data_IF_421479178499
#
_entry.id   IF_421479178499
#
_cell.length_a   1.000
_cell.length_b   1.000
_cell.length_c   1.000
_cell.angle_alpha   90.00
_cell.angle_beta   90.00
_cell.angle_gamma   90.00
#
_symmetry.space_group_name_H-M   'P 1'
#
loop_
_entity.id
_entity.type
_entity.pdbx_description
1 polymer ?
#
# COMPACT_ATOMS: atom_id res chain seq x y z
N UNK A 1 -3.19 7.04 -22.98
CA UNK A 1 -3.10 6.13 -22.15
C UNK A 1 -4.66 6.08 -21.45
N UNK A 2 -5.09 5.17 -20.71
CA UNK A 2 -6.42 5.19 -19.41
C UNK A 2 -5.48 5.89 -18.46
N UNK A 3 -5.51 6.62 -17.75
CA UNK A 3 -5.44 7.16 -16.58
C UNK A 3 -6.17 6.67 -15.30
N UNK A 4 -5.61 5.61 -15.03
CA UNK A 4 -6.54 4.64 -13.95
C UNK A 4 -6.55 5.49 -12.77
N UNK A 5 -8.00 5.77 -12.37
CA UNK A 5 -8.21 6.24 -11.32
C UNK A 5 -7.86 5.79 -9.85
N UNK A 6 -7.13 6.49 -9.16
CA UNK A 6 -6.95 5.76 -7.77
C UNK A 6 -7.39 6.50 -6.91
N UNK A 7 -8.14 5.81 -5.92
CA UNK A 7 -8.38 6.37 -5.13
C UNK A 7 -7.65 7.00 -3.40
N UNK A 8 -7.75 8.10 -3.07
CA UNK A 8 -6.80 8.28 -2.00
C UNK A 8 -5.99 7.60 -0.88
N UNK A 9 -6.69 6.99 -0.38
CA UNK A 9 -6.35 5.53 0.47
C UNK A 9 -5.41 4.69 -0.26
N UNK A 10 -5.75 4.29 -1.78
CA UNK A 10 -4.57 3.19 -2.05
C UNK A 10 -3.31 4.21 -2.47
N UNK A 11 -3.78 5.83 -2.80
CA UNK A 11 -2.74 6.34 -3.38
C UNK A 11 -1.91 6.48 -1.50
N UNK A 12 -2.26 6.70 -0.74
CA UNK A 12 -1.58 6.81 0.61
C UNK A 12 -1.30 5.72 0.79
N UNK A 13 -1.22 4.41 0.54
CA UNK A 13 -0.72 2.98 1.09
C UNK A 13 0.59 3.23 0.19
N UNK A 14 0.22 3.26 -1.20
CA UNK A 14 1.69 2.95 -2.26
C UNK A 14 3.04 4.12 -1.70
N UNK A 15 2.36 5.01 -1.47
CA UNK A 15 3.35 6.25 -0.49
C UNK A 15 4.03 5.64 0.47
N UNK A 16 3.01 4.97 1.86
CA UNK A 16 4.02 4.47 2.89
C UNK A 16 4.75 3.62 2.51
N UNK A 17 4.25 2.86 1.53
CA UNK A 17 5.20 1.53 1.39
C UNK A 17 6.35 2.07 0.27
N UNK A 18 6.41 2.93 -0.57
CA UNK A 18 7.65 3.39 -0.80
C UNK A 18 8.17 4.60 -0.29
N UNK A 19 7.59 4.98 0.59
CA UNK A 19 8.86 6.02 1.99
C UNK A 19 9.20 5.37 2.68
N UNK A 20 8.91 4.30 3.28
CA UNK A 20 9.24 3.56 4.14
C UNK A 20 10.07 2.25 4.24
N UNK A 21 10.06 1.56 3.32
CA UNK A 21 10.17 0.62 2.71
C UNK A 21 11.99 0.06 3.14
N UNK A 22 12.31 -0.95 3.11
CA UNK A 22 14.06 -1.51 3.37
C UNK A 22 14.07 -2.09 2.06
N UNK A 23 14.96 -2.37 0.96
CA UNK A 23 15.25 -2.76 0.00
C UNK A 23 14.01 -3.43 -0.85
N UNK A 24 12.87 -2.12 -0.55
CA UNK A 24 11.44 -2.73 -1.52
C UNK A 24 10.58 -3.20 -0.77
N UNK A 25 10.89 -3.79 0.29
CA UNK A 25 10.06 -4.09 1.25
C UNK A 25 10.09 -3.65 2.64
N UNK A 26 8.47 -3.83 3.70
CA UNK A 26 8.65 -3.68 4.99
C UNK A 26 7.71 -4.74 5.49
N UNK A 27 7.77 -4.45 6.87
CA UNK A 27 6.84 -5.65 7.69
C UNK A 27 5.66 -5.09 7.73
N UNK A 28 4.60 -6.31 7.25
CA UNK A 28 3.31 -5.84 7.62
C UNK A 28 2.65 -5.09 8.87
N UNK A 29 3.12 -5.27 9.83
CA UNK A 29 2.92 -4.49 11.05
C UNK A 29 3.09 -2.95 11.22
N UNK A 30 4.46 -2.68 10.72
CA UNK A 30 4.75 -1.30 10.58
C UNK A 30 3.94 -0.77 9.24
N UNK A 31 3.84 -1.11 8.35
CA UNK A 31 2.68 -0.83 7.26
C UNK A 31 1.54 -0.76 7.84
N UNK A 32 0.66 -1.73 8.56
CA UNK A 32 -0.25 -1.44 9.15
C UNK A 32 -0.58 0.09 10.24
N UNK A 33 0.47 -0.16 10.73
CA UNK A 33 0.78 1.37 12.37
C UNK A 33 0.54 2.25 11.37
N UNK A 34 1.40 2.80 10.56
CA UNK A 34 1.86 4.29 9.46
C UNK A 34 0.26 4.44 8.88
N UNK A 35 -0.70 3.36 8.37
CA UNK A 35 -1.86 3.27 7.67
C UNK A 35 -2.75 3.98 9.01
N UNK A 36 -2.44 3.13 10.19
CA UNK A 36 -3.49 3.63 11.57
C UNK A 36 -3.23 5.45 11.48
N UNK A 37 -2.32 5.73 11.19
CA UNK A 37 -1.92 7.61 11.57
C UNK A 37 -2.55 8.25 10.13
N UNK A 38 -2.59 7.51 9.20
CA UNK A 38 -3.24 8.10 7.97
C UNK A 38 -4.79 7.92 7.94
N UNK A 39 -5.26 7.56 8.97
CA UNK A 39 -7.02 6.87 9.31
C UNK A 39 -7.58 5.87 8.13
N UNK A 40 -6.58 5.11 8.00
CA UNK A 40 -6.75 3.87 6.93
C UNK A 40 -6.76 2.14 7.93
N UNK A 41 -7.80 1.84 8.77
CA UNK A 41 -8.35 1.14 9.83
C UNK A 41 -8.71 -0.07 9.43
N UNK A 42 -8.33 -1.23 10.01
CA UNK A 42 -9.32 -2.50 9.95
C UNK A 42 -9.74 -3.01 8.34
N UNK A 43 -11.33 -2.55 8.35
CA UNK A 43 -11.84 -3.30 7.05
C UNK A 43 -11.28 -2.29 6.06
N UNK A 44 -11.08 -1.03 5.84
CA UNK A 44 -11.05 -0.03 4.94
C UNK A 44 -9.07 0.04 4.43
N UNK A 45 -8.30 -0.84 5.67
CA UNK A 45 -7.07 -1.32 4.85
C UNK A 45 -6.84 -2.36 4.09
N UNK A 46 -7.41 -3.59 4.33
CA UNK A 46 -7.66 -4.36 3.91
C UNK A 46 -7.86 -4.19 2.55
N UNK A 47 -9.33 -3.25 2.09
CA UNK A 47 -10.06 -3.60 0.77
C UNK A 47 -8.91 -2.29 0.00
N UNK A 48 -8.48 -1.64 0.47
CA UNK A 48 -7.23 -0.62 -0.31
C UNK A 48 -5.87 -1.22 -0.71
N UNK A 49 -5.50 -2.35 0.56
CA UNK A 49 -4.62 -2.78 0.42
C UNK A 49 -4.61 -4.08 -1.15
N UNK A 50 -5.37 -4.77 -0.97
CA UNK A 50 -6.07 -5.41 -1.80
C UNK A 50 -5.74 -4.80 -3.14
N UNK A 51 -6.66 -3.69 -3.10
CA UNK A 51 -6.66 -3.14 -4.01
C UNK A 51 -5.52 -2.32 -5.14
N UNK A 52 -4.62 -2.21 -4.32
CA UNK A 52 -3.18 -1.93 -4.53
C UNK A 52 -2.80 -3.03 -5.00
N UNK A 53 -2.71 -4.00 -4.58
CA UNK A 53 -2.42 -5.09 -4.83
C UNK A 53 -2.48 -5.93 -6.33
N UNK A 54 -3.96 -6.02 -6.06
CA UNK A 54 -4.44 -5.95 -7.53
C UNK A 54 -4.40 -5.45 -8.80
N UNK A 55 -3.53 -4.34 -8.62
CA UNK A 55 -3.54 -3.09 -9.42
C UNK A 55 -1.99 -3.65 -9.77
N UNK A 56 -1.06 -3.93 -9.23
CA UNK A 56 0.70 -4.24 -9.24
C UNK A 56 1.35 -3.35 -8.79
N UNK A 57 0.90 -2.70 -8.01
CA UNK A 57 1.45 -1.42 -7.39
C UNK A 57 2.36 -2.00 -5.82
N UNK A 58 1.68 -3.30 -5.26
CA UNK A 58 1.63 -3.68 -4.12
C UNK A 58 1.75 -5.13 -4.28
N UNK A 59 2.69 -5.96 -3.46
CA UNK A 59 2.63 -7.75 -3.29
C UNK A 59 2.90 -7.46 -1.56
N UNK A 60 1.60 -8.22 -1.17
CA UNK A 60 1.42 -8.64 -0.02
C UNK A 60 2.19 -10.42 0.02
N UNK A 61 3.11 -10.58 1.03
CA UNK A 61 3.32 -11.55 1.98
C UNK A 61 2.99 -12.32 2.99
N UNK A 62 3.19 -13.37 3.87
CA UNK A 62 2.30 -13.19 4.70
C UNK A 62 2.92 -12.25 6.17
N UNK A 63 3.76 -11.47 5.99
CA UNK A 63 4.23 -10.82 7.23
C UNK A 63 5.07 -9.35 6.57
N UNK A 64 5.05 -9.43 5.46
CA UNK A 64 5.39 -8.04 4.72
C UNK A 64 4.57 -7.43 3.37
N UNK A 65 5.24 -6.18 3.26
CA UNK A 65 4.35 -5.79 1.69
C UNK A 65 5.40 -5.33 0.96
N UNK A 66 5.96 -5.93 -0.27
CA UNK A 66 6.67 -5.24 -1.19
C UNK A 66 5.93 -3.84 -1.76
N UNK A 67 7.15 -2.94 -2.15
CA UNK A 67 7.04 -1.73 -2.63
C UNK A 67 6.88 -2.37 -4.56
N UNK A 68 6.03 -2.35 -5.76
CA UNK A 68 6.82 -2.78 -6.64
C UNK A 68 6.96 -1.73 -7.71
N UNK A 69 5.47 -0.87 -7.74
CA UNK A 69 5.96 0.70 -8.66
C UNK A 69 4.79 1.74 -7.97
N UNK A 70 5.35 2.86 -8.61
CA UNK A 70 4.62 3.92 -8.65
C UNK A 70 3.79 4.32 -9.29
N UNK A 71 2.70 5.28 -8.72
CA UNK A 71 1.68 5.71 -10.00
C UNK A 71 1.68 7.13 -10.79
N UNK A 72 2.95 7.56 -10.45
CA UNK A 72 3.40 8.69 -10.89
C UNK A 72 3.66 8.13 -12.53
#
# INVERSE_FOLDING_TARGET
EKKIYLNHNVKTLIRIAKTYNVNGKMPLSDFKEFAQEEDIIEKKFYAHLNQACYLGYLKRAANEVQFIMDFD
#
